data_IF_829630813359
#
_entry.id   IF_829630813359
#
_cell.length_a   1.000
_cell.length_b   1.000
_cell.length_c   1.000
_cell.angle_alpha   90.00
_cell.angle_beta   90.00
_cell.angle_gamma   90.00
#
_symmetry.space_group_name_H-M   'P 1'
#
loop_
_entity.id
_entity.type
_entity.pdbx_description
1 polymer ?
#
# COMPACT_ATOMS: atom_id res chain seq x y z
N UNK A 1 27.25 -47.00 14.29
CA UNK A 1 25.69 -45.95 14.18
C UNK A 1 25.64 -44.15 14.76
N UNK A 2 25.28 -44.14 16.41
CA UNK A 2 25.33 -42.84 17.01
C UNK A 2 26.54 -42.08 16.40
N UNK A 3 27.88 -42.06 16.44
CA UNK A 3 28.64 -41.56 15.85
C UNK A 3 28.84 -40.81 14.40
N UNK A 4 28.66 -41.68 13.29
CA UNK A 4 27.88 -41.33 12.24
C UNK A 4 26.85 -40.41 11.89
N UNK A 5 25.70 -40.61 12.91
CA UNK A 5 24.53 -39.53 12.78
C UNK A 5 24.95 -38.21 13.17
N UNK A 6 25.80 -38.29 14.44
CA UNK A 6 26.23 -36.76 14.95
C UNK A 6 27.29 -35.95 13.83
N UNK A 7 28.17 -37.02 13.55
CA UNK A 7 29.50 -36.75 12.13
C UNK A 7 27.95 -35.75 11.02
N UNK A 8 27.20 -36.50 10.61
CA UNK A 8 25.91 -36.32 9.65
C UNK A 8 25.21 -34.51 9.85
N UNK A 9 24.77 -34.64 11.23
CA UNK A 9 24.64 -33.53 12.15
C UNK A 9 25.44 -32.45 11.73
N UNK A 10 26.45 -32.78 12.42
CA UNK A 10 27.87 -31.10 12.46
C UNK A 10 27.91 -30.86 11.03
N UNK A 11 27.87 -31.56 10.02
CA UNK A 11 28.19 -31.33 8.63
C UNK A 11 27.11 -30.17 7.96
N UNK A 12 25.85 -31.01 8.45
CA UNK A 12 24.42 -29.85 8.06
C UNK A 12 24.49 -27.99 8.90
N UNK A 13 24.60 -28.36 10.28
CA UNK A 13 24.60 -27.36 11.18
C UNK A 13 25.24 -25.61 11.10
N UNK A 14 26.33 -26.00 10.44
CA UNK A 14 27.35 -25.28 9.63
C UNK A 14 26.69 -24.61 8.44
N UNK A 15 26.55 -25.34 7.60
CA UNK A 15 25.47 -24.24 6.12
C UNK A 15 24.20 -24.06 6.34
N UNK A 16 23.30 -24.41 7.60
CA UNK A 16 22.50 -23.98 8.12
C UNK A 16 22.61 -22.39 8.62
N UNK A 17 23.39 -23.17 9.18
CA UNK A 17 24.03 -21.37 10.23
C UNK A 17 24.10 -20.33 9.42
N UNK A 18 25.18 -20.41 8.41
CA UNK A 18 25.47 -19.40 7.59
C UNK A 18 24.62 -19.00 6.34
N UNK A 19 23.83 -19.87 6.14
CA UNK A 19 22.37 -19.84 5.46
C UNK A 19 21.07 -18.78 6.03
N UNK A 20 21.12 -18.98 7.08
CA UNK A 20 20.16 -18.11 8.10
C UNK A 20 20.89 -17.02 8.77
N UNK A 21 21.72 -16.47 8.66
CA UNK A 21 22.91 -15.61 8.84
C UNK A 21 22.70 -14.63 7.53
N UNK A 22 22.90 -15.07 6.51
CA UNK A 22 22.85 -14.54 5.57
C UNK A 22 21.36 -14.12 4.98
N UNK A 23 20.34 -15.11 5.04
CA UNK A 23 19.00 -14.42 4.93
C UNK A 23 18.30 -13.28 6.55
N UNK A 24 19.50 -13.02 7.14
CA UNK A 24 18.97 -12.21 8.23
C UNK A 24 19.72 -10.84 7.66
N UNK A 25 20.59 -10.67 7.27
CA UNK A 25 21.38 -9.42 6.98
C UNK A 25 20.66 -8.88 5.28
N UNK A 26 20.38 -10.30 4.70
CA UNK A 26 19.67 -9.74 3.41
C UNK A 26 17.91 -9.05 3.58
N UNK A 27 17.28 -9.59 4.82
CA UNK A 27 16.10 -9.02 5.25
C UNK A 27 16.57 -7.42 6.02
N UNK A 28 17.55 -7.23 6.94
CA UNK A 28 18.45 -6.32 7.35
C UNK A 28 18.29 -4.97 6.55
N UNK A 29 18.84 -5.46 5.34
CA UNK A 29 19.01 -4.84 4.05
C UNK A 29 18.09 -4.13 3.29
N UNK A 30 16.84 -5.07 3.10
CA UNK A 30 15.76 -4.84 2.84
C UNK A 30 14.75 -3.82 3.49
N UNK A 31 14.46 -3.92 5.09
CA UNK A 31 14.51 -2.87 6.05
C UNK A 31 14.78 -1.72 5.92
N UNK A 32 16.37 -1.70 5.82
CA UNK A 32 17.16 -0.48 5.89
C UNK A 32 16.26 0.53 4.83
N UNK A 33 16.41 -0.02 3.34
CA UNK A 33 15.59 0.59 2.68
C UNK A 33 14.47 1.09 2.43
N UNK A 34 13.52 0.19 2.61
CA UNK A 34 11.84 0.51 3.13
C UNK A 34 11.86 2.18 4.34
N UNK A 35 12.86 1.42 5.21
CA UNK A 35 13.29 2.76 6.65
C UNK A 35 13.64 4.30 5.82
N UNK A 36 14.59 3.84 5.03
CA UNK A 36 14.73 5.43 4.05
C UNK A 36 13.86 6.06 3.13
N UNK A 37 13.17 5.07 2.63
CA UNK A 37 12.07 5.84 1.94
C UNK A 37 10.59 6.21 2.77
N UNK A 38 10.69 5.89 3.50
CA UNK A 38 9.88 6.23 4.89
C UNK A 38 10.10 7.46 5.64
N UNK A 39 11.29 7.31 6.18
CA UNK A 39 11.79 8.72 6.81
C UNK A 39 11.80 9.83 5.65
N UNK A 40 11.90 9.90 4.17
CA UNK A 40 11.98 10.69 3.56
C UNK A 40 10.70 11.57 3.58
N UNK A 41 9.95 10.31 3.29
CA UNK A 41 8.65 10.89 2.65
C UNK A 41 7.65 11.46 3.99
N UNK A 42 8.36 10.69 5.49
CA UNK A 42 7.36 11.66 6.52
C UNK A 42 8.16 13.20 6.73
N UNK A 43 9.48 13.70 6.37
CA UNK A 43 10.36 14.94 6.01
C UNK A 43 9.87 15.67 5.06
N UNK A 44 9.51 14.61 3.79
CA UNK A 44 8.62 15.43 2.30
C UNK A 44 7.42 16.52 3.24
N UNK A 45 6.72 15.62 4.03
CA UNK A 45 5.45 15.78 4.22
C UNK A 45 5.33 16.79 5.80
N UNK A 46 6.30 16.65 6.60
CA UNK A 46 6.56 17.75 7.39
C UNK A 46 7.33 18.81 6.68
N UNK A 47 7.96 19.17 5.56
CA UNK A 47 8.49 20.55 5.08
C UNK A 47 7.40 20.86 3.84
N UNK A 48 6.33 20.38 3.45
CA UNK A 48 5.19 20.65 2.70
C UNK A 48 4.07 21.49 3.57
N UNK A 49 3.73 20.76 4.74
CA UNK A 49 2.90 21.61 5.51
C UNK A 49 3.44 22.80 6.31
N UNK A 50 4.79 23.05 6.45
CA UNK A 50 5.21 24.07 6.43
C UNK A 50 5.08 25.46 5.28
N UNK A 51 5.85 24.63 3.93
CA UNK A 51 6.25 25.59 2.56
C UNK A 51 4.90 26.12 2.61
N UNK A 52 3.64 24.89 2.58
CA UNK A 52 2.73 24.98 1.36
C UNK A 52 3.15 24.50 -0.45
N UNK A 53 3.97 24.03 -0.16
CA UNK A 53 4.60 24.22 -1.79
C UNK A 53 5.40 22.90 -2.00
N UNK A 54 4.79 22.17 -3.12
CA UNK A 54 5.15 21.15 -3.75
C UNK A 54 6.54 20.53 -3.68
N UNK A 55 7.71 20.36 -4.16
CA UNK A 55 9.11 20.16 -4.43
C UNK A 55 9.36 18.98 -5.38
N UNK A 56 9.00 18.94 -6.48
CA UNK A 56 8.74 18.00 -7.43
C UNK A 56 10.09 16.82 -7.29
N UNK A 57 11.28 17.84 -7.77
CA UNK A 57 12.83 17.22 -7.51
C UNK A 57 12.63 16.32 -6.29
N UNK A 58 12.24 16.47 -4.87
CA UNK A 58 11.83 15.62 -3.84
C UNK A 58 11.29 14.41 -3.98
N UNK A 59 10.22 14.74 -5.10
CA UNK A 59 9.17 13.96 -5.27
C UNK A 59 9.63 12.89 -6.22
N UNK A 60 10.57 12.93 -7.09
CA UNK A 60 11.07 12.04 -8.26
C UNK A 60 11.75 11.18 -7.67
N UNK A 61 12.68 11.86 -5.82
CA UNK A 61 13.94 11.14 -5.28
C UNK A 61 12.56 10.14 -4.51
N UNK A 62 11.18 10.61 -4.09
CA UNK A 62 10.54 9.44 -3.17
C UNK A 62 10.42 8.34 -4.50
N UNK A 63 9.72 8.57 -5.60
CA UNK A 63 9.64 7.61 -6.33
C UNK A 63 10.65 6.29 -6.91
N UNK A 64 12.16 7.36 -6.62
CA UNK A 64 13.30 6.53 -6.77
C UNK A 64 13.40 5.42 -5.56
N UNK A 65 13.09 6.13 -4.50
CA UNK A 65 13.80 5.21 -3.18
C UNK A 65 12.50 4.25 -2.77
N UNK A 66 11.52 4.28 -3.48
CA UNK A 66 9.99 3.30 -3.31
C UNK A 66 10.54 2.25 -4.16
N UNK A 67 11.10 2.50 -5.36
CA UNK A 67 10.91 1.33 -6.57
C UNK A 67 12.09 0.33 -5.65
N UNK A 68 13.15 1.40 -5.70
CA UNK A 68 14.59 0.65 -5.13
C UNK A 68 14.15 -0.47 -3.36
N UNK A 69 13.42 0.01 -2.58
CA UNK A 69 12.37 -0.84 -2.02
C UNK A 69 11.63 -2.27 -2.32
N UNK A 70 11.27 -2.01 -3.11
CA UNK A 70 10.39 -2.71 -3.62
C UNK A 70 11.20 -4.50 -3.88
N UNK A 71 12.14 -4.23 -4.75
CA UNK A 71 13.12 -4.95 -5.27
C UNK A 71 13.58 -6.02 -4.03
N UNK A 72 14.33 -5.45 -3.04
CA UNK A 72 14.89 -6.46 -2.22
C UNK A 72 13.93 -7.25 -1.19
N UNK A 73 12.42 -6.20 -1.15
CA UNK A 73 11.44 -6.65 -0.31
C UNK A 73 10.34 -7.87 -1.00
N UNK A 74 10.37 -8.01 -2.37
CA UNK A 74 9.59 -9.31 -2.55
C UNK A 74 9.99 -10.31 -2.29
N UNK A 75 11.10 -10.74 -1.70
CA UNK A 75 11.86 -11.81 -1.34
C UNK A 75 11.20 -12.23 0.50
N UNK A 76 10.88 -11.28 0.45
CA UNK A 76 10.67 -12.08 1.99
C UNK A 76 8.64 -11.29 2.60
N UNK A 77 8.37 -9.93 1.78
CA UNK A 77 7.11 -9.96 1.67
C UNK A 77 6.22 -8.99 0.13
N UNK A 78 5.97 -10.44 -0.28
CA UNK A 78 5.24 -10.12 -1.96
C UNK A 78 4.17 -8.83 -1.75
N UNK A 79 3.62 -8.82 -0.72
CA UNK A 79 2.50 -7.87 -0.79
C UNK A 79 2.86 -5.92 -0.16
N UNK A 80 3.59 -6.14 0.59
CA UNK A 80 4.91 -5.09 1.30
C UNK A 80 5.63 -4.76 -0.34
N UNK A 81 6.28 -5.43 -0.56
CA UNK A 81 6.59 -5.15 -2.06
C UNK A 81 5.84 -4.47 -2.86
N UNK A 82 4.77 -4.67 -3.28
CA UNK A 82 3.76 -3.90 -4.20
C UNK A 82 3.51 -2.73 -4.08
N UNK A 83 3.06 -2.67 -2.43
CA UNK A 83 2.96 -1.71 -2.06
C UNK A 83 4.25 -0.50 -2.60
N UNK A 84 4.95 -0.85 -1.87
CA UNK A 84 6.56 0.13 -2.28
C UNK A 84 6.30 0.29 -3.69
N UNK A 85 5.87 -0.63 -5.15
CA UNK A 85 5.85 -0.43 -6.18
C UNK A 85 4.74 0.60 -6.39
N UNK A 86 3.77 0.25 -6.13
CA UNK A 86 2.67 1.30 -6.04
C UNK A 86 3.09 3.18 -5.45
N UNK A 87 3.23 2.73 -4.20
CA UNK A 87 4.10 3.91 -3.83
C UNK A 87 5.24 4.84 -4.65
N UNK A 88 5.76 4.11 -5.27
CA UNK A 88 6.94 4.61 -6.53
C UNK A 88 5.97 5.41 -7.39
N UNK A 89 5.10 4.76 -8.02
CA UNK A 89 4.12 5.68 -9.24
C UNK A 89 3.42 6.70 -8.44
N UNK A 90 2.78 6.44 -7.68
CA UNK A 90 2.14 7.89 -6.53
C UNK A 90 3.12 8.89 -7.00
N UNK A 91 4.28 9.01 -6.73
CA UNK A 91 5.34 10.20 -6.58
C UNK A 91 5.59 10.18 -7.72
N UNK A 92 5.15 9.14 -8.99
CA UNK A 92 5.41 9.79 -10.35
C UNK A 92 4.56 11.11 -10.32
N UNK A 93 3.19 10.88 -10.39
CA UNK A 93 2.26 11.73 -10.39
C UNK A 93 1.08 11.57 -9.42
N UNK A 94 1.49 12.39 -8.19
CA UNK A 94 0.38 12.22 -7.15
C UNK A 94 -1.14 12.24 -7.26
N UNK A 95 -1.12 13.67 -8.57
CA UNK A 95 -2.32 14.11 -8.70
C UNK A 95 -3.92 13.63 -9.20
N UNK A 96 -2.77 11.76 -9.67
CA UNK A 96 -3.42 11.14 -10.57
C UNK A 96 -4.44 10.07 -9.44
N UNK A 97 -3.82 10.22 -8.16
CA UNK A 97 -4.41 9.66 -7.37
C UNK A 97 -5.34 10.15 -6.22
N UNK A 98 -6.85 9.55 -5.58
CA UNK A 98 -7.29 10.11 -4.91
C UNK A 98 -7.43 9.47 -3.58
N UNK A 99 -8.18 9.66 -2.60
CA UNK A 99 -8.10 9.01 -1.14
C UNK A 99 -8.22 7.38 -1.20
N UNK A 100 -9.42 7.35 -2.02
CA UNK A 100 -9.87 5.98 -2.57
C UNK A 100 -8.64 4.69 -2.88
N UNK A 101 -8.23 5.27 -3.79
CA UNK A 101 -6.60 4.76 -4.66
C UNK A 101 -5.66 4.40 -3.85
N UNK A 102 -5.62 5.72 -2.69
CA UNK A 102 -4.50 5.56 -1.92
C UNK A 102 -4.76 4.53 -1.00
N UNK A 103 -5.66 4.52 -0.47
CA UNK A 103 -6.53 3.79 0.54
C UNK A 103 -6.28 1.85 0.27
N UNK A 104 -7.01 1.47 -0.79
CA UNK A 104 -7.21 0.60 -1.69
C UNK A 104 -5.33 0.04 -2.22
N UNK A 105 -4.45 0.72 -2.71
CA UNK A 105 -3.45 0.44 -3.14
C UNK A 105 -2.48 -0.14 -1.65
N UNK A 106 -3.02 0.40 -0.61
CA UNK A 106 -2.31 0.89 0.63
C UNK A 106 -1.00 0.82 1.07
N UNK A 107 -1.24 1.82 0.35
CA UNK A 107 -0.21 3.32 -0.04
C UNK A 107 -0.07 4.31 0.98
N UNK A 108 -0.79 4.12 1.78
CA UNK A 108 -0.70 5.44 2.95
C UNK A 108 0.10 5.06 4.12
N UNK A 109 0.72 6.22 4.23
CA UNK A 109 2.21 6.31 4.92
C UNK A 109 2.55 5.52 6.13
N UNK A 110 0.93 5.63 6.89
CA UNK A 110 0.93 4.90 8.26
C UNK A 110 0.42 3.48 8.28
N UNK A 111 0.60 2.99 7.03
CA UNK A 111 -0.32 1.52 6.78
C UNK A 111 1.10 0.85 6.21
N UNK A 112 1.88 1.52 5.75
CA UNK A 112 3.23 0.88 5.16
C UNK A 112 3.81 1.03 6.13
N UNK A 113 3.86 1.61 7.03
CA UNK A 113 4.87 2.01 8.47
C UNK A 113 4.58 1.10 9.44
N UNK A 114 3.12 0.75 9.61
CA UNK A 114 2.71 -0.56 10.50
C UNK A 114 3.59 -1.48 10.17
N UNK A 115 3.39 -2.27 8.52
CA UNK A 115 4.07 -3.66 7.72
C UNK A 115 5.67 -3.45 8.50
N UNK A 116 5.88 -1.96 7.96
CA UNK A 116 7.40 -2.06 8.12
C UNK A 116 7.50 -2.63 9.55
N UNK A 117 7.24 -1.91 10.60
CA UNK A 117 7.30 -2.19 12.13
C UNK A 117 7.04 -3.68 12.25
N UNK A 118 5.76 -4.48 11.69
CA UNK A 118 5.47 -5.68 11.95
C UNK A 118 7.39 -6.45 11.59
N UNK A 119 7.66 -5.89 10.60
CA UNK A 119 8.78 -6.71 9.77
C UNK A 119 10.18 -6.79 10.82
N UNK A 120 10.14 -5.43 11.21
CA UNK A 120 11.09 -5.17 12.13
C UNK A 120 11.34 -5.41 13.53
N UNK A 121 10.23 -5.68 14.21
CA UNK A 121 10.06 -6.09 15.22
C UNK A 121 8.84 -6.94 15.35
N UNK A 122 8.50 -8.41 15.22
CA UNK A 122 7.14 -8.99 15.67
C UNK A 122 6.38 -8.50 17.27
N UNK A 123 7.72 -8.39 18.35
CA UNK A 123 6.87 -7.96 19.34
C UNK A 123 6.41 -6.07 19.79
N UNK A 124 6.71 -5.46 18.67
CA UNK A 124 6.43 -4.47 18.36
C UNK A 124 4.70 -4.27 18.23
N UNK A 125 3.77 -4.93 19.26
CA UNK A 125 2.14 -4.51 19.20
C UNK A 125 2.59 -3.27 19.62
N UNK A 126 1.71 -1.99 19.08
CA UNK A 126 2.01 -0.64 19.94
C UNK A 126 0.55 -1.17 20.36
N UNK A 127 0.97 -1.10 21.51
CA UNK A 127 -0.41 -1.06 22.82
C UNK A 127 -1.15 0.56 22.43
N UNK A 128 -2.57 -0.07 21.91
CA UNK A 128 -3.79 0.88 21.45
C UNK A 128 -4.47 1.42 20.13
N UNK A 129 -3.91 0.60 19.14
CA UNK A 129 -5.17 -0.08 18.17
C UNK A 129 -4.86 -1.34 17.49
N UNK A 130 -6.15 -2.04 18.44
CA UNK A 130 -6.15 -2.99 17.66
C UNK A 130 -7.05 -2.62 16.35
N UNK A 131 -6.75 -3.16 15.17
CA UNK A 131 -7.24 -3.31 13.60
C UNK A 131 -6.33 -3.70 12.97
N UNK A 132 -6.88 -4.51 11.85
CA UNK A 132 -7.28 -4.06 10.62
C UNK A 132 -6.66 -5.59 9.58
N UNK A 133 -6.90 -6.54 9.41
CA UNK A 133 -6.65 -7.42 8.62
C UNK A 133 -7.13 -7.38 7.17
N UNK A 134 -6.60 -6.48 6.39
CA UNK A 134 -7.07 -6.22 4.68
C UNK A 134 -7.53 -7.17 4.33
N UNK A 135 -7.48 -8.66 5.26
CA UNK A 135 -7.85 -10.09 3.82
C UNK A 135 -9.82 -9.92 4.42
N UNK A 136 -10.21 -9.62 5.44
CA UNK A 136 -11.60 -9.61 5.44
C UNK A 136 -12.45 -8.68 4.65
N UNK A 137 -11.64 -7.48 4.35
CA UNK A 137 -12.58 -6.44 3.33
C UNK A 137 -12.77 -7.09 1.90
N UNK A 138 -11.79 -7.29 1.14
CA UNK A 138 -11.23 -8.10 0.00
C UNK A 138 -12.27 -9.69 -0.32
N UNK A 139 -12.78 -10.32 0.63
CA UNK A 139 -13.95 -11.05 0.73
C UNK A 139 -15.13 -10.41 0.23
N UNK A 140 -15.76 -9.11 0.54
CA UNK A 140 -16.93 -8.71 0.83
C UNK A 140 -17.43 -7.91 -0.89
N UNK A 141 -16.47 -7.29 -1.42
CA UNK A 141 -16.82 -6.16 -2.69
C UNK A 141 -15.88 -6.58 -3.62
N UNK A 142 -16.13 -7.63 -4.67
CA UNK A 142 -15.70 -8.52 -5.73
C UNK A 142 -15.20 -7.43 -6.94
N UNK A 143 -15.76 -6.65 -6.87
CA UNK A 143 -15.72 -5.48 -8.00
C UNK A 143 -14.95 -4.30 -7.56
N UNK A 144 -14.20 -4.13 -6.50
CA UNK A 144 -13.52 -3.12 -5.70
C UNK A 144 -12.68 -2.29 -6.15
N UNK A 145 -12.10 -3.17 -7.41
CA UNK A 145 -10.70 -3.06 -7.45
C UNK A 145 -10.60 -3.03 -9.32
N UNK A 146 -11.69 -3.12 -9.66
CA UNK A 146 -11.66 -2.70 -11.49
C UNK A 146 -11.74 -1.48 -11.62
N UNK A 147 -11.16 -1.41 -12.70
CA UNK A 147 -11.01 -0.09 -13.36
C UNK A 147 -12.30 0.75 -13.47
N UNK A 148 -13.02 1.78 -13.34
CA UNK A 148 -13.88 2.03 -13.73
C UNK A 148 -13.83 2.66 -15.44
N UNK A 149 -15.13 1.71 -15.69
CA UNK A 149 -15.18 1.62 -17.70
C UNK A 149 -15.78 3.04 -18.32
N UNK A 150 -16.07 2.93 -19.22
CA UNK A 150 -16.78 4.25 -19.58
C UNK A 150 -18.38 3.88 -19.51
N UNK A 151 -18.77 2.24 -19.48
CA UNK A 151 -20.06 2.18 -19.22
C UNK A 151 -20.31 2.34 -17.87
N UNK A 152 -19.25 1.94 -16.84
CA UNK A 152 -19.80 2.06 -15.51
C UNK A 152 -20.20 3.22 -15.38
N UNK A 153 -18.90 4.30 -15.81
CA UNK A 153 -18.91 6.06 -15.62
C UNK A 153 -20.65 6.60 -16.37
N UNK A 154 -21.00 6.48 -17.66
CA UNK A 154 -22.58 6.57 -18.09
C UNK A 154 -23.90 5.87 -16.77
N UNK A 155 -23.14 4.52 -16.54
CA UNK A 155 -24.33 3.76 -15.80
C UNK A 155 -24.19 4.30 -14.46
N UNK A 156 -22.94 4.90 -13.78
CA UNK A 156 -23.32 6.13 -12.58
C UNK A 156 -23.77 6.99 -12.99
N UNK A 157 -23.67 7.82 -14.02
CA UNK A 157 -24.58 8.75 -14.39
C UNK A 157 -26.14 9.05 -14.50
N UNK A 158 -26.38 8.06 -14.77
CA UNK A 158 -27.86 8.10 -14.97
C UNK A 158 -28.42 7.20 -13.92
N UNK A 159 -28.17 6.91 -12.91
CA UNK A 159 -28.59 6.75 -11.79
C UNK A 159 -28.45 7.23 -10.68
N UNK A 160 -27.39 8.07 -10.89
CA UNK A 160 -27.30 9.55 -10.00
C UNK A 160 -28.33 10.20 -10.38
N UNK A 161 -28.81 10.46 -11.86
CA UNK A 161 -29.77 11.13 -12.25
C UNK A 161 -31.27 10.93 -11.53
N UNK A 162 -31.06 9.27 -11.71
CA UNK A 162 -32.38 8.50 -11.01
C UNK A 162 -32.45 9.21 -9.60
N UNK A 163 -31.62 9.63 -8.75
CA UNK A 163 -32.05 9.95 -7.70
C UNK A 163 -31.41 8.83 -6.53
N UNK A 164 -30.23 7.99 -7.29
CA UNK A 164 -30.26 7.17 -6.06
C UNK A 164 -29.21 7.66 -5.23
N UNK A 165 -29.13 7.59 -3.50
CA UNK A 165 -27.99 7.88 -3.29
C UNK A 165 -26.93 7.22 -3.00
N UNK A 166 -25.91 7.77 -2.18
CA UNK A 166 -24.25 7.04 -2.19
C UNK A 166 -24.35 5.52 -1.82
N UNK A 167 -25.24 5.39 -0.99
CA UNK A 167 -25.73 4.10 -0.39
C UNK A 167 -25.82 3.52 -1.45
N UNK A 168 -27.01 3.48 -2.19
CA UNK A 168 -28.05 2.73 -3.03
C UNK A 168 -26.73 2.57 -4.36
N UNK A 169 -25.65 3.08 -4.90
CA UNK A 169 -25.14 3.23 -5.76
C UNK A 169 -23.73 2.33 -5.63
N UNK A 170 -23.84 2.62 -3.92
CA UNK A 170 -22.69 1.53 -3.09
C UNK A 170 -23.00 -0.37 -3.76
N UNK A 171 -24.13 -0.26 -2.92
CA UNK A 171 -24.87 -1.74 -3.59
C UNK A 171 -24.60 -2.15 -4.46
N UNK A 172 -24.64 -0.70 -6.01
CA UNK A 172 -25.15 -1.36 -7.45
C UNK A 172 -23.99 -1.65 -7.99
N UNK A 173 -23.10 -1.04 -7.37
CA UNK A 173 -21.71 -1.27 -8.19
C UNK A 173 -20.84 -2.32 -7.62
N UNK A 174 -21.47 -2.49 -5.97
CA UNK A 174 -20.71 -3.32 -5.44
C UNK A 174 -19.00 -2.68 -4.74
N UNK A 175 -19.32 -1.34 -5.24
CA UNK A 175 -18.39 -0.64 -4.41
C UNK A 175 -18.23 -0.10 -3.05
N UNK A 176 -16.90 0.32 -2.52
CA UNK A 176 -17.25 1.43 -1.11
C UNK A 176 -18.20 2.84 -1.58
N UNK A 177 -18.82 3.10 -0.59
CA UNK A 177 -19.11 4.63 -1.29
C UNK A 177 -18.31 6.14 -1.26
N UNK A 178 -17.03 5.71 -0.56
CA UNK A 178 -15.95 6.58 -0.90
C UNK A 178 -15.47 6.78 -2.42
N UNK A 179 -15.59 5.49 -3.25
CA UNK A 179 -15.16 5.30 -4.13
C UNK A 179 -16.62 5.63 -5.52
N UNK A 180 -17.92 5.95 -4.81
CA UNK A 180 -18.90 6.24 -5.27
C UNK A 180 -18.83 7.91 -5.76
N UNK A 181 -18.55 8.34 -4.14
CA UNK A 181 -18.28 9.41 -4.26
C UNK A 181 -16.66 10.79 -5.02
N UNK A 182 -16.10 9.91 -4.70
CA UNK A 182 -14.54 10.61 -5.52
C UNK A 182 -15.27 10.22 -7.37
N UNK A 183 -16.02 9.53 -7.74
CA UNK A 183 -15.71 9.53 -9.02
C UNK A 183 -17.16 10.25 -9.18
N UNK A 184 -18.59 10.26 -8.17
CA UNK A 184 -19.44 11.28 -8.82
C UNK A 184 -18.81 12.83 -9.12
N UNK A 185 -17.56 13.08 -8.08
CA UNK A 185 -16.37 14.30 -7.83
C UNK A 185 -16.06 14.47 -9.19
N UNK A 186 -14.98 13.18 -9.51
CA UNK A 186 -14.34 13.46 -10.85
C UNK A 186 -15.26 13.39 -12.27
N UNK A 187 -16.73 13.11 -12.39
CA UNK A 187 -17.44 13.44 -13.62
C UNK A 187 -18.06 14.44 -13.14
N UNK A 188 -18.44 15.10 -12.13
CA UNK A 188 -18.85 16.79 -12.30
C UNK A 188 -20.45 16.50 -11.76
N UNK A 189 -20.79 15.69 -11.10
CA UNK A 189 -22.34 15.45 -11.44
C UNK A 189 -23.50 16.24 -10.94
N UNK A 190 -22.90 16.75 -10.03
CA UNK A 190 -23.12 17.65 -9.03
C UNK A 190 -23.20 18.61 -9.06
N UNK A 191 -22.07 19.22 -10.29
CA UNK A 191 -21.89 20.76 -10.88
C UNK A 191 -23.11 20.65 -12.12
N UNK A 192 -23.07 19.45 -13.08
CA UNK A 192 -23.57 19.37 -14.26
C UNK A 192 -25.47 19.33 -14.07
N UNK A 193 -25.82 18.88 -12.82
CA UNK A 193 -27.30 18.66 -12.78
C UNK A 193 -27.96 19.02 -11.75
N UNK A 194 -27.10 20.02 -10.52
CA UNK A 194 -27.40 21.04 -9.78
C UNK A 194 -27.94 20.31 -8.37
N UNK A 195 -27.57 19.34 -8.14
CA UNK A 195 -28.01 17.80 -7.26
C UNK A 195 -26.75 17.70 -5.68
#
# INVERSE_FOLDING_TARGET
MIKTLLDGLSKILGPIATLSKDRRELKDSALRVISNALDETFLYYRDINNSGQRNLEREALLSKYWSAAAIPMRHFDEQLSNICEHKSEYWVNPDNYDDNDIEQLGIRLDDVRQAYRKMLSPKFSIAGKDTYTKAEKQQAHKNAYERWSTEDDEKLELLFCEGKTVKELSAIFARNEGAIESRIKKLELREKYDR
#
